data_IF_942931072633
#
_entry.id   IF_942931072633
#
_cell.length_a   1.000
_cell.length_b   1.000
_cell.length_c   1.000
_cell.angle_alpha   90.00
_cell.angle_beta   90.00
_cell.angle_gamma   90.00
#
_symmetry.space_group_name_H-M   'P 1'
#
loop_
_entity.id
_entity.type
_entity.pdbx_description
1 polymer ?
#
# COMPACT_ATOMS: atom_id res chain seq x y z
N UNK A 1 -19.21 4.22 9.75
CA UNK A 1 -18.10 3.49 9.15
C UNK A 1 -18.65 2.65 7.87
N UNK A 2 -17.69 3.54 6.58
CA UNK A 2 -17.86 2.92 5.71
C UNK A 2 -16.77 2.28 4.98
N UNK A 3 -16.87 0.76 4.27
CA UNK A 3 -15.55 0.40 3.84
C UNK A 3 -15.89 -0.03 2.28
N UNK A 4 -15.03 0.29 1.80
CA UNK A 4 -14.89 0.19 0.48
C UNK A 4 -14.64 -1.45 -0.06
N UNK A 5 -14.67 -1.83 -1.21
CA UNK A 5 -14.11 -2.88 -1.78
C UNK A 5 -12.68 -3.87 -0.93
N UNK A 6 -12.51 -4.84 -1.08
CA UNK A 6 -10.80 -5.45 -0.78
C UNK A 6 -10.34 -5.47 -1.91
N UNK A 7 -9.13 -4.87 -2.00
CA UNK A 7 -8.31 -4.65 -3.37
C UNK A 7 -6.72 -5.30 -3.01
N UNK A 8 -6.09 -6.04 -4.25
CA UNK A 8 -4.80 -6.34 -4.36
C UNK A 8 -4.03 -5.18 -4.68
N UNK A 9 -2.96 -4.86 -3.71
CA UNK A 9 -1.76 -4.63 -4.11
C UNK A 9 -0.95 -5.36 -4.28
N UNK A 10 -0.08 -5.53 -5.45
CA UNK A 10 0.74 -6.57 -6.38
C UNK A 10 2.12 -6.16 -6.41
N UNK A 11 3.05 -6.74 -5.88
CA UNK A 11 4.39 -6.32 -6.36
C UNK A 11 4.91 -7.88 -6.96
N UNK A 12 4.91 -7.33 -8.54
CA UNK A 12 5.24 -8.54 -9.32
C UNK A 12 7.06 -8.22 -9.60
N UNK A 13 7.83 -9.26 -8.58
CA UNK A 13 9.41 -9.19 -9.25
C UNK A 13 9.55 -9.13 -10.50
N UNK A 14 8.70 -9.70 -10.79
CA UNK A 14 9.29 -9.49 -12.90
C UNK A 14 8.95 -8.10 -13.23
N UNK A 15 8.33 -6.93 -12.58
CA UNK A 15 8.12 -5.88 -13.17
C UNK A 15 8.89 -4.88 -12.30
N UNK A 16 8.22 -4.79 -10.52
CA UNK A 16 8.77 -3.92 -10.03
C UNK A 16 9.11 -4.94 -8.42
N UNK A 17 10.53 -5.24 -8.35
CA UNK A 17 10.39 -6.04 -7.18
C UNK A 17 10.50 -5.17 -5.96
N UNK A 18 10.20 -3.54 -5.57
CA UNK A 18 10.12 -3.13 -4.30
C UNK A 18 8.72 -2.05 -4.26
N UNK A 19 8.33 -2.23 -5.24
CA UNK A 19 6.96 -1.31 -5.83
C UNK A 19 5.26 -1.95 -6.21
N UNK A 20 4.52 -2.04 -5.61
CA UNK A 20 3.22 -2.29 -5.98
C UNK A 20 2.96 -1.32 -7.34
N UNK A 21 2.02 -2.35 -8.29
CA UNK A 21 1.19 -1.52 -9.09
C UNK A 21 -0.21 -0.49 -7.99
N UNK A 22 -0.25 0.26 -9.12
CA UNK A 22 -1.21 1.26 -8.59
C UNK A 22 -2.45 0.39 -8.32
N UNK A 23 -3.43 1.05 -7.06
CA UNK A 23 -4.60 0.23 -7.03
C UNK A 23 -5.65 1.45 -6.54
N UNK A 24 -6.60 1.48 -7.26
CA UNK A 24 -7.56 2.62 -7.26
C UNK A 24 -8.38 2.11 -6.31
N UNK A 25 -8.77 2.41 -5.16
CA UNK A 25 -9.65 2.08 -3.92
C UNK A 25 -11.08 2.74 -4.20
N UNK A 26 -11.05 3.35 -5.69
CA UNK A 26 -12.72 3.11 -5.94
C UNK A 26 -13.65 4.96 -5.58
N UNK A 27 -13.05 5.40 -4.36
CA UNK A 27 -13.00 6.91 -3.95
C UNK A 27 -11.68 7.18 -3.67
N UNK A 28 -12.24 8.30 -2.59
CA UNK A 28 -11.26 8.96 -1.81
C UNK A 28 -11.58 8.21 -0.35
N UNK A 29 -10.13 8.00 0.31
CA UNK A 29 -10.48 7.53 1.77
C UNK A 29 -9.90 8.31 2.78
N UNK A 30 -9.97 7.98 3.85
CA UNK A 30 -9.08 8.90 5.22
C UNK A 30 -8.00 7.88 5.47
N UNK A 31 -8.54 6.79 5.70
CA UNK A 31 -8.23 5.16 6.27
C UNK A 31 -8.39 4.43 5.06
N UNK A 32 -7.01 3.22 5.84
CA UNK A 32 -6.80 2.17 4.90
C UNK A 32 -6.57 1.10 5.79
N UNK A 33 -7.14 -0.19 5.25
CA UNK A 33 -7.16 -1.31 6.03
C UNK A 33 -5.57 -2.08 5.18
N UNK A 34 -4.93 -2.58 5.93
CA UNK A 34 -3.48 -3.45 5.07
C UNK A 34 -3.87 -4.92 6.37
N UNK A 35 -3.70 -5.94 4.70
CA UNK A 35 -3.09 -7.12 5.43
C UNK A 35 -1.75 -7.21 4.75
N UNK A 36 -0.90 -7.33 5.20
CA UNK A 36 0.34 -7.41 5.15
C UNK A 36 1.16 -8.79 4.88
N UNK A 37 1.25 -9.26 3.87
CA UNK A 37 1.54 -10.70 3.76
C UNK A 37 3.45 -11.19 4.31
N UNK A 38 3.81 -12.24 3.76
CA UNK A 38 4.85 -12.66 4.32
C UNK A 38 5.83 -11.75 3.50
N UNK A 39 7.22 -11.18 3.86
CA UNK A 39 8.01 -10.20 3.17
C UNK A 39 9.80 -10.95 3.41
N UNK A 40 10.36 -10.50 2.90
CA UNK A 40 11.97 -10.53 3.03
C UNK A 40 12.24 -9.09 3.57
N UNK A 41 12.65 -8.92 4.71
CA UNK A 41 12.75 -8.29 5.68
C UNK A 41 13.09 -6.91 5.43
N UNK A 42 11.90 -5.80 5.64
CA UNK A 42 12.19 -4.55 4.93
C UNK A 42 11.60 -3.38 5.83
N UNK A 43 11.02 -1.87 5.33
CA UNK A 43 10.44 -1.21 5.85
C UNK A 43 9.20 -1.26 5.19
N UNK A 44 7.89 -0.63 4.99
CA UNK A 44 6.92 -0.10 4.07
C UNK A 44 6.82 0.94 3.87
N UNK A 45 6.60 1.89 3.13
CA UNK A 45 6.27 2.91 2.19
C UNK A 45 5.16 3.07 1.94
N UNK A 46 4.27 4.13 2.12
CA UNK A 46 3.17 4.42 1.35
C UNK A 46 2.88 5.08 0.26
N UNK A 47 2.88 5.36 -1.11
CA UNK A 47 2.70 6.28 -1.61
C UNK A 47 1.23 6.70 -1.95
N UNK A 48 0.72 7.47 -2.02
CA UNK A 48 -0.75 8.44 -2.73
C UNK A 48 -0.94 9.16 -3.80
N UNK A 49 -1.73 8.90 -4.47
CA UNK A 49 -1.82 9.88 -5.80
C UNK A 49 -3.16 10.44 -5.47
N UNK A 50 -3.42 11.91 -6.20
CA UNK A 50 -5.25 11.96 -6.83
C UNK A 50 -5.91 11.72 -7.45
N UNK A 51 -4.72 11.15 -8.54
CA UNK A 51 -6.04 10.79 -10.43
C UNK A 51 -4.89 9.72 -10.67
N UNK A 52 -5.53 8.68 -11.25
CA UNK A 52 -4.72 7.57 -11.97
C UNK A 52 -3.62 7.93 -12.73
N UNK A 53 -2.31 7.21 -12.66
CA UNK A 53 -0.81 7.74 -13.41
C UNK A 53 -0.48 8.79 -13.59
N UNK A 54 -0.90 9.57 -12.02
CA UNK A 54 -0.48 10.70 -11.65
C UNK A 54 0.75 10.74 -10.87
N UNK A 55 1.32 11.57 -10.51
CA UNK A 55 2.43 11.67 -9.65
C UNK A 55 1.93 11.16 -8.11
N UNK A 56 3.23 9.96 -7.82
CA UNK A 56 2.77 9.34 -6.48
C UNK A 56 3.84 9.91 -5.87
N UNK A 57 3.24 10.38 -4.74
CA UNK A 57 4.23 10.80 -3.08
C UNK A 57 3.91 10.17 -1.85
N UNK A 58 5.49 9.94 -1.63
CA UNK A 58 5.46 9.03 -0.16
C UNK A 58 4.56 10.07 0.60
N UNK A 59 3.82 9.39 1.50
CA UNK A 59 3.10 9.92 2.43
C UNK A 59 3.77 9.93 3.91
N UNK A 60 3.37 11.34 4.20
CA UNK A 60 4.16 11.51 5.49
C UNK A 60 5.25 11.93 5.55
N UNK A 61 5.80 12.43 3.93
CA UNK A 61 7.41 12.65 4.13
C UNK A 61 8.07 11.63 4.50
N UNK A 62 8.43 10.17 3.85
CA UNK A 62 8.85 9.24 3.89
C UNK A 62 8.51 8.63 5.42
N UNK A 63 7.63 8.63 5.80
CA UNK A 63 7.13 7.91 7.20
C UNK A 63 7.04 6.03 6.43
N UNK A 64 7.98 5.09 7.33
CA UNK A 64 8.06 4.31 7.06
C UNK A 64 7.40 3.57 8.34
N UNK A 65 6.67 2.00 7.47
CA UNK A 65 6.30 1.26 8.81
C UNK A 65 7.30 -0.10 8.84
N UNK A 66 7.90 -0.05 10.16
CA UNK A 66 8.62 -1.39 10.32
C UNK A 66 8.15 -2.49 10.04
N UNK A 67 8.21 -3.00 8.86
CA UNK A 67 7.02 -4.51 8.79
C UNK A 67 8.15 -5.61 9.02
N UNK A 68 9.16 -5.95 9.05
CA UNK A 68 10.24 -6.81 9.30
C UNK A 68 9.59 -8.23 8.23
N UNK A 69 9.48 -9.37 8.79
CA UNK A 69 9.09 -10.47 7.80
C UNK A 69 7.55 -10.48 7.65
N UNK A 70 6.81 -9.43 7.83
CA UNK A 70 5.18 -9.13 7.64
C UNK A 70 4.38 -9.96 7.94
N UNK A 71 3.50 -10.87 7.60
CA UNK A 71 2.26 -11.38 8.12
C UNK A 71 1.52 -11.04 9.26
N UNK A 72 1.20 -10.05 9.21
CA UNK A 72 0.31 -8.89 10.18
C UNK A 72 -0.70 -7.93 9.11
N UNK A 73 -1.69 -7.49 10.13
CA UNK A 73 -2.76 -6.10 9.47
C UNK A 73 -2.53 -5.07 10.16
N UNK A 74 -2.52 -4.28 9.67
CA UNK A 74 -2.84 -2.78 10.36
C UNK A 74 -3.53 -1.50 9.52
N UNK A 75 -3.41 -0.64 10.06
CA UNK A 75 -4.44 0.64 9.68
C UNK A 75 -3.56 1.90 9.18
N UNK A 76 -3.55 2.12 7.70
CA UNK A 76 -2.98 3.65 7.70
C UNK A 76 -3.68 4.70 7.56
N UNK A 77 -3.33 6.04 7.95
CA UNK A 77 -4.31 6.76 7.38
C UNK A 77 -3.45 7.79 6.05
N UNK A 78 -4.53 7.57 4.87
CA UNK A 78 -4.00 8.13 3.61
C UNK A 78 -4.22 9.67 3.19
N UNK A 79 -5.41 10.27 4.33
CA UNK A 79 -5.46 11.42 4.09
C UNK A 79 -6.34 12.09 2.85
N UNK A 80 -7.46 11.10 2.51
CA UNK A 80 -8.49 11.16 1.35
C UNK A 80 -8.09 11.24 0.26
N UNK A 81 -6.82 10.42 0.07
CA UNK A 81 -6.30 9.91 -1.64
C UNK A 81 -7.43 8.43 -1.62
N UNK A 82 -7.26 8.86 -3.52
CA UNK A 82 -8.00 7.19 -3.70
C UNK A 82 -6.93 6.32 -4.30
N UNK A 83 -6.18 7.26 -4.99
CA UNK A 83 -4.65 5.61 -5.95
C UNK A 83 -3.46 5.85 -4.71
N UNK A 84 -3.54 4.61 -4.14
CA UNK A 84 -2.14 3.92 -3.74
C UNK A 84 -0.98 2.76 -4.13
N UNK A 85 0.48 3.06 -3.60
CA UNK A 85 0.93 2.04 -3.76
C UNK A 85 1.76 2.05 -2.26
N UNK A 86 2.31 0.75 -2.86
CA UNK A 86 3.09 0.50 -1.40
C UNK A 86 4.51 -0.41 -1.89
N UNK A 87 5.53 0.44 -1.37
CA UNK A 87 6.74 0.64 -1.43
C UNK A 87 7.70 -0.45 -0.41
N UNK A 88 8.57 -1.38 -0.83
CA UNK A 88 9.57 -1.71 0.26
C UNK A 88 11.31 -1.33 0.46
N UNK A 89 11.42 -1.26 1.60
CA UNK A 89 13.28 -0.84 1.69
C UNK A 89 13.91 -2.04 0.89
N UNK A 90 13.68 -2.75 0.20
CA UNK A 90 14.33 -4.24 0.45
C UNK A 90 13.79 -4.90 -0.80
N UNK A 91 14.36 -4.89 -2.01
CA UNK A 91 13.71 -5.69 -3.37
C UNK A 91 13.31 -6.96 -2.87
N UNK A 92 11.94 -7.43 -3.06
CA UNK A 92 11.48 -8.97 -2.77
C UNK A 92 11.87 -9.83 -3.51
N UNK A 93 11.86 -11.00 -3.14
CA UNK A 93 12.37 -12.18 -3.73
C UNK A 93 11.21 -13.09 -4.16
N UNK A 94 10.11 -12.97 -4.03
CA UNK A 94 8.82 -13.67 -4.44
C UNK A 94 8.10 -12.38 -4.42
N UNK A 95 6.75 -12.92 -5.26
CA UNK A 95 5.50 -11.45 -5.51
C UNK A 95 5.25 -11.71 -3.93
N UNK A 96 4.44 -10.31 -3.59
CA UNK A 96 3.82 -10.18 -2.25
C UNK A 96 2.38 -9.54 -2.75
N UNK A 97 1.16 -9.67 -2.13
CA UNK A 97 -0.02 -9.76 -2.38
C UNK A 97 -0.10 -8.74 -1.08
N UNK A 98 -0.74 -7.61 -1.23
CA UNK A 98 -1.05 -6.66 -0.03
C UNK A 98 -2.95 -6.92 -0.17
N UNK A 99 -3.31 -6.95 0.62
CA UNK A 99 -5.17 -6.66 0.44
C UNK A 99 -4.86 -5.54 1.32
N UNK A 100 -5.86 -4.76 0.89
CA UNK A 100 -6.54 -2.99 1.16
C UNK A 100 -7.68 -2.89 1.20
N UNK A 101 -8.30 -2.23 2.15
CA UNK A 101 -9.77 -1.54 1.53
C UNK A 101 -9.58 -0.24 2.48
N UNK A 102 -10.40 0.44 1.36
CA UNK A 102 -10.45 2.49 2.45
C UNK A 102 -11.95 1.85 2.60
N UNK A 103 -11.81 2.75 3.88
CA UNK A 103 -12.13 3.26 5.04
C UNK A 103 -12.82 4.63 5.35
N UNK A 104 -14.10 4.92 5.01
CA UNK A 104 -14.54 6.34 6.08
C UNK A 104 -15.57 6.30 7.40
N UNK A 105 -15.39 7.32 7.97
CA UNK A 105 -16.30 7.27 9.05
C UNK A 105 -16.97 8.31 8.61
#
# INVERSE_FOLDING_TARGET
>A
MIHGEWKTALIDINVDADLTAEVDLGRPYETMLVHIPALTSCNLICYVAEKTGGTFYALGKDITVAAGTGNFADVWEIGGHQFVKIGTSVAQTANRSFKICGVRS
#
